data_IF_805893256874
#
_entry.id   IF_805893256874
#
_cell.length_a   1.000
_cell.length_b   1.000
_cell.length_c   1.000
_cell.angle_alpha   90.00
_cell.angle_beta   90.00
_cell.angle_gamma   90.00
#
_symmetry.space_group_name_H-M   'P 1'
#
loop_
_entity.id
_entity.type
_entity.pdbx_description
1 polymer ?
#
# COMPACT_ATOMS: atom_id res chain seq x y z
N UNK A 1 13.75 22.59 -4.07
CA UNK A 1 14.92 22.44 -4.14
C UNK A 1 15.23 20.98 -4.29
N UNK A 2 14.43 20.25 -3.95
CA UNK A 2 14.71 18.57 -4.50
C UNK A 2 16.18 17.95 -3.71
N UNK A 3 16.76 17.51 -4.22
CA UNK A 3 18.00 16.87 -4.01
C UNK A 3 19.51 17.99 -4.44
N UNK A 4 19.39 19.06 -5.45
CA UNK A 4 20.45 19.68 -5.54
C UNK A 4 21.05 20.22 -4.28
N UNK A 5 20.65 20.90 -3.33
CA UNK A 5 21.48 21.62 -1.99
C UNK A 5 22.10 20.58 -0.82
N UNK A 6 22.48 19.22 -1.42
CA UNK A 6 23.23 18.68 -0.05
C UNK A 6 22.41 17.71 0.35
N UNK A 7 22.80 16.34 1.21
CA UNK A 7 22.08 15.46 1.68
C UNK A 7 21.34 15.98 2.74
N UNK A 8 21.49 16.49 3.88
CA UNK A 8 20.88 17.35 4.68
C UNK A 8 19.71 18.06 4.45
N UNK A 9 19.68 18.78 3.41
CA UNK A 9 18.28 19.35 3.06
C UNK A 9 17.81 18.30 2.26
N UNK A 10 18.16 17.52 1.50
CA UNK A 10 17.45 16.09 0.68
C UNK A 10 16.68 15.65 2.17
N UNK A 11 17.05 15.54 3.39
CA UNK A 11 16.27 14.68 4.01
C UNK A 11 15.23 15.69 4.74
N UNK A 12 15.64 16.76 4.73
CA UNK A 12 14.70 18.04 5.13
C UNK A 12 13.37 18.29 4.35
N UNK A 13 13.80 18.10 2.83
CA UNK A 13 12.89 18.32 1.97
C UNK A 13 11.46 16.68 1.79
N UNK A 14 12.41 15.84 1.61
CA UNK A 14 11.96 14.65 1.97
C UNK A 14 10.80 14.44 3.17
N UNK A 15 11.25 14.84 4.25
CA UNK A 15 10.58 14.90 5.97
C UNK A 15 8.95 15.87 5.69
N UNK A 16 9.46 16.76 4.96
CA UNK A 16 8.39 17.95 5.04
C UNK A 16 7.37 17.25 3.91
N UNK A 17 7.68 16.97 2.50
CA UNK A 17 7.05 15.95 1.86
C UNK A 17 5.75 15.13 2.30
N UNK A 18 6.53 14.17 2.87
CA UNK A 18 5.66 13.10 3.83
C UNK A 18 4.83 13.55 4.56
N UNK A 19 5.35 14.07 5.60
CA UNK A 19 4.62 15.08 6.82
C UNK A 19 3.16 15.40 6.20
N UNK A 20 3.73 16.33 5.15
CA UNK A 20 2.87 17.48 4.13
C UNK A 20 1.38 15.95 3.94
N UNK A 21 2.08 15.14 3.23
CA UNK A 21 0.87 13.94 2.79
C UNK A 21 0.54 13.60 3.77
N UNK A 22 1.45 13.23 4.89
CA UNK A 22 0.14 12.25 6.10
C UNK A 22 -1.02 13.62 6.42
N UNK A 23 -0.40 14.64 6.35
CA UNK A 23 -1.90 15.84 6.98
C UNK A 23 -2.62 16.25 5.72
N UNK A 24 -2.50 15.97 4.95
CA UNK A 24 -3.57 15.79 3.16
C UNK A 24 -4.26 14.77 3.28
N UNK A 25 -3.50 13.53 4.03
CA UNK A 25 -4.87 12.42 4.41
C UNK A 25 -5.71 12.63 5.36
N UNK A 26 -5.78 13.89 6.64
CA UNK A 26 -6.52 13.89 7.74
C UNK A 26 -5.58 14.68 8.75
N UNK A 27 -6.61 15.04 9.65
CA UNK A 27 -6.40 16.12 10.88
C UNK A 27 -5.42 15.07 12.20
N UNK A 28 -5.84 13.80 11.90
CA UNK A 28 -5.27 12.54 12.99
C UNK A 28 -3.87 12.62 12.81
N UNK A 29 -3.09 12.31 14.10
CA UNK A 29 -2.24 11.97 14.69
C UNK A 29 -1.44 10.51 14.06
N UNK A 30 -2.46 9.93 13.60
CA UNK A 30 -1.85 8.72 12.93
C UNK A 30 -1.92 8.62 11.64
N UNK A 31 -2.28 10.03 11.17
CA UNK A 31 -1.92 10.22 9.15
C UNK A 31 -0.63 11.24 9.48
N UNK A 32 -0.26 11.48 10.30
CA UNK A 32 0.85 12.27 10.24
C UNK A 32 2.22 11.47 10.77
N UNK A 33 1.78 10.59 12.10
CA UNK A 33 2.74 8.89 12.05
C UNK A 33 2.85 8.42 10.68
N UNK A 34 2.27 7.91 10.28
CA UNK A 34 2.24 7.36 8.60
C UNK A 34 3.15 7.81 7.75
N UNK A 35 2.85 9.18 7.33
CA UNK A 35 4.14 10.31 6.92
C UNK A 35 5.31 9.99 7.35
N UNK A 36 5.76 10.44 8.72
CA UNK A 36 6.41 10.10 9.23
C UNK A 36 7.66 9.16 9.24
N UNK A 37 6.49 7.77 9.55
CA UNK A 37 7.03 6.44 9.13
C UNK A 37 7.47 5.95 7.88
N UNK A 38 7.18 6.30 6.62
CA UNK A 38 7.32 6.22 5.45
C UNK A 38 8.53 6.84 4.90
N UNK A 39 8.74 8.54 5.45
CA UNK A 39 9.22 9.75 5.27
C UNK A 39 10.88 8.92 5.55
N UNK A 40 10.44 8.42 7.10
CA UNK A 40 12.00 7.23 8.01
C UNK A 40 12.27 6.50 7.42
N UNK A 41 11.89 5.43 6.63
CA UNK A 41 12.12 4.31 5.96
C UNK A 41 13.20 4.66 4.71
N UNK A 42 12.20 5.47 3.72
CA UNK A 42 13.01 6.18 2.70
C UNK A 42 13.81 6.67 2.36
N UNK A 43 13.98 7.70 4.02
CA UNK A 43 15.76 7.88 3.98
C UNK A 43 17.04 6.72 4.82
N UNK A 44 16.15 6.05 5.18
CA UNK A 44 16.88 4.78 6.04
C UNK A 44 17.48 4.13 4.24
N UNK A 45 16.33 3.53 3.55
CA UNK A 45 16.49 3.21 2.12
C UNK A 45 17.83 3.94 1.60
N UNK A 46 17.31 5.24 1.11
CA UNK A 46 18.67 6.07 0.56
C UNK A 46 19.83 6.12 1.10
N UNK A 47 20.00 6.18 2.60
CA UNK A 47 21.55 6.04 3.09
C UNK A 47 22.34 4.86 3.41
N UNK A 48 21.04 3.38 3.56
CA UNK A 48 22.08 1.97 3.74
C UNK A 48 21.40 1.71 2.88
N UNK A 49 22.55 2.07 1.44
CA UNK A 49 21.97 1.26 0.36
C UNK A 49 22.17 -0.47 0.08
N UNK A 50 22.45 -0.85 1.40
CA UNK A 50 22.78 -2.16 1.30
C UNK A 50 21.32 -2.72 1.51
N UNK A 51 20.03 -2.34 1.80
CA UNK A 51 18.94 -2.20 1.94
C UNK A 51 18.42 -2.63 0.46
N UNK A 52 18.60 -1.49 -0.37
CA UNK A 52 18.12 -1.24 -1.32
C UNK A 52 18.82 -1.63 -2.76
N UNK A 53 20.33 -2.11 -2.97
CA UNK A 53 21.11 -2.73 -3.95
C UNK A 53 20.91 -4.04 -4.29
N UNK A 54 21.00 -4.00 -5.50
CA UNK A 54 20.43 -5.69 -5.79
C UNK A 54 21.51 -6.24 -5.77
N UNK A 55 20.66 -7.58 -5.18
CA UNK A 55 21.76 -8.56 -5.01
C UNK A 55 21.42 -10.07 -5.57
N UNK A 56 21.45 -11.07 -4.94
CA UNK A 56 21.28 -12.62 -5.47
C UNK A 56 19.43 -12.85 -5.03
N UNK A 57 19.17 -13.64 -5.18
CA UNK A 57 17.82 -14.21 -5.60
C UNK A 57 17.24 -13.73 -4.13
N UNK A 58 17.97 -14.75 -2.93
CA UNK A 58 17.51 -14.95 -1.89
C UNK A 58 17.97 -13.44 -1.24
N UNK A 59 18.65 -12.60 -1.07
CA UNK A 59 18.64 -10.99 -1.31
C UNK A 59 17.51 -10.29 -1.38
N UNK A 60 17.10 -11.09 -2.78
CA UNK A 60 15.38 -9.61 -3.67
C UNK A 60 14.60 -10.32 -2.55
N UNK A 61 14.54 -11.92 -2.41
CA UNK A 61 13.34 -12.63 -1.42
C UNK A 61 13.30 -11.16 0.11
N UNK A 62 14.48 -11.35 0.92
CA UNK A 62 14.42 -10.90 1.92
C UNK A 62 14.13 -9.05 1.70
N UNK A 63 14.16 -8.63 0.82
CA UNK A 63 13.96 -7.20 0.61
C UNK A 63 12.56 -6.90 0.41
N UNK A 64 11.66 -8.04 -0.59
CA UNK A 64 10.81 -8.09 -0.62
C UNK A 64 9.59 -7.97 0.58
N UNK A 65 10.25 -8.94 1.64
CA UNK A 65 9.35 -8.89 3.00
C UNK A 65 9.57 -8.03 3.78
N UNK A 66 11.38 -7.09 3.40
CA UNK A 66 10.98 -5.75 4.18
C UNK A 66 10.26 -4.75 3.91
N UNK A 67 9.99 -4.61 2.62
CA UNK A 67 9.21 -4.01 2.12
C UNK A 67 7.51 -4.39 2.51
N UNK A 68 7.40 -5.30 1.98
CA UNK A 68 6.04 -5.89 2.55
C UNK A 68 5.40 -5.24 4.16
N UNK A 69 6.49 -5.68 4.99
CA UNK A 69 6.25 -5.41 6.42
C UNK A 69 6.08 -4.08 6.74
N UNK A 70 7.12 -3.21 6.24
CA UNK A 70 7.23 -1.57 6.72
C UNK A 70 6.07 -1.12 5.64
N UNK A 71 4.98 -1.39 4.69
CA UNK A 71 4.02 -1.05 3.95
C UNK A 71 3.13 -1.58 5.45
N UNK A 72 3.06 -2.90 5.33
CA UNK A 72 1.85 -3.68 6.49
C UNK A 72 1.84 -2.51 7.78
N UNK A 73 2.59 -2.62 7.93
CA UNK A 73 2.75 -1.70 9.52
C UNK A 73 2.05 -0.38 9.28
N UNK A 74 2.73 0.15 8.08
CA UNK A 74 2.38 1.61 8.04
C UNK A 74 0.90 2.08 7.69
N UNK A 75 -0.04 0.70 6.61
CA UNK A 75 -1.18 0.56 7.18
C UNK A 75 -2.12 0.03 7.79
N UNK A 76 -1.43 -0.28 9.15
CA UNK A 76 -2.38 -0.42 10.69
C UNK A 76 -2.49 0.86 10.83
N UNK A 77 -1.01 1.53 11.16
CA UNK A 77 -1.37 2.99 11.56
C UNK A 77 -2.41 4.21 10.90
N UNK A 78 -2.07 3.56 9.11
CA UNK A 78 -3.10 4.58 8.49
C UNK A 78 -4.58 3.76 8.95
N UNK A 79 -4.78 3.15 9.00
CA UNK A 79 -6.37 2.32 9.16
C UNK A 79 -6.69 2.29 10.67
N UNK A 80 -5.94 2.40 12.18
CA UNK A 80 -6.74 2.54 13.19
C UNK A 80 -7.01 3.98 14.17
N UNK A 81 -7.94 4.06 14.03
CA UNK A 81 -8.74 5.19 14.84
C UNK A 81 -7.61 6.54 15.68
N UNK A 82 -7.09 5.56 17.03
CA UNK A 82 -5.64 5.97 17.50
C UNK A 82 -4.53 5.25 17.55
N UNK A 83 -3.15 6.35 18.18
CA UNK A 83 -2.24 5.41 18.04
C UNK A 83 -2.17 4.72 19.05
N UNK A 84 -2.76 4.19 19.88
CA UNK A 84 -2.89 3.62 21.14
C UNK A 84 -3.73 1.80 20.30
N UNK A 85 -4.37 1.78 19.60
CA UNK A 85 -5.09 1.29 18.56
C UNK A 85 -4.35 0.80 17.78
N UNK A 86 -3.43 1.57 16.72
CA UNK A 86 -2.43 0.74 16.12
C UNK A 86 -1.31 -0.24 16.68
N UNK A 87 -1.30 0.83 17.72
CA UNK A 87 -0.12 -0.51 18.50
C UNK A 87 -0.54 -1.64 18.87
N UNK A 88 -1.67 -1.74 19.36
CA UNK A 88 -2.47 -2.61 20.07
C UNK A 88 -2.51 -3.96 19.11
N UNK A 89 -3.05 -3.06 17.55
CA UNK A 89 -2.95 -4.52 16.49
C UNK A 89 -2.03 -4.66 15.61
N UNK A 90 -0.80 -4.00 16.37
CA UNK A 90 0.62 -4.64 16.05
C UNK A 90 0.82 -5.54 16.76
N UNK A 91 1.01 -5.59 18.00
CA UNK A 91 0.89 -6.68 19.53
C UNK A 91 0.48 -7.78 18.98
N UNK A 92 -1.19 -7.75 18.49
CA UNK A 92 -2.14 -8.98 18.54
C UNK A 92 -1.72 -9.39 17.16
N UNK A 93 -1.38 -8.52 16.12
CA UNK A 93 -0.44 -9.17 14.75
C UNK A 93 0.90 -10.17 15.27
N UNK A 94 1.86 -9.98 15.83
CA UNK A 94 2.83 -10.59 16.56
C UNK A 94 2.59 -11.52 17.49
N UNK A 95 1.65 -11.65 18.47
CA UNK A 95 1.47 -12.01 19.84
C UNK A 95 0.45 -13.23 19.88
N UNK A 96 -0.65 -13.04 19.13
CA UNK A 96 -2.02 -13.53 19.28
C UNK A 96 -2.10 -14.23 17.99
N UNK A 97 -1.33 -15.44 18.00
CA UNK A 97 -1.69 -16.33 16.53
C UNK A 97 -2.75 -17.66 16.54
N UNK A 98 -3.46 -17.22 18.45
CA UNK A 98 -4.83 -17.86 18.33
C UNK A 98 -5.85 -17.85 16.83
N UNK A 99 -6.56 -18.86 16.36
CA UNK A 99 -7.23 -19.06 15.50
C UNK A 99 -8.76 -18.60 15.92
N UNK A 100 -9.08 -17.93 16.54
CA UNK A 100 -10.43 -17.49 16.92
C UNK A 100 -11.87 -17.84 15.97
N UNK A 101 -12.77 -18.88 16.01
CA UNK A 101 -13.69 -19.20 15.08
C UNK A 101 -14.46 -18.27 14.64
N UNK A 102 -14.82 -16.84 16.02
CA UNK A 102 -15.41 -16.05 15.29
C UNK A 102 -14.88 -15.14 14.21
N UNK A 103 -13.22 -14.86 14.07
CA UNK A 103 -12.63 -14.03 13.18
C UNK A 103 -12.24 -15.25 12.36
N UNK A 104 -12.54 -15.90 12.31
CA UNK A 104 -12.66 -16.70 10.98
C UNK A 104 -13.45 -17.03 10.47
N UNK A 105 -14.55 -17.11 10.96
CA UNK A 105 -16.15 -16.48 10.65
C UNK A 105 -16.14 -15.54 10.06
N UNK A 106 -15.86 -14.31 10.45
CA UNK A 106 -15.46 -13.08 10.07
C UNK A 106 -15.16 -12.94 8.51
N UNK A 107 -13.82 -13.11 8.44
CA UNK A 107 -12.85 -13.28 7.36
C UNK A 107 -13.38 -14.11 6.23
N UNK A 108 -14.20 -15.09 6.59
CA UNK A 108 -14.99 -15.62 5.37
C UNK A 108 -15.85 -15.00 5.10
N UNK A 109 -16.79 -14.62 5.03
CA UNK A 109 -17.62 -13.56 4.85
C UNK A 109 -17.46 -12.31 3.86
N UNK A 110 -15.96 -11.96 4.32
CA UNK A 110 -15.20 -10.69 3.39
C UNK A 110 -15.27 -11.41 2.01
N UNK A 111 -14.57 -13.10 2.09
CA UNK A 111 -14.14 -13.52 1.06
C UNK A 111 -15.56 -13.84 -0.38
N UNK A 112 -16.18 -12.64 -1.08
CA UNK A 112 -17.34 -13.19 -1.90
C UNK A 112 -16.56 -13.79 -3.10
N UNK A 113 -17.56 -13.97 -4.08
CA UNK A 113 -16.84 -14.42 -5.27
C UNK A 113 -16.51 -13.38 -5.71
N UNK A 114 -16.97 -12.09 -5.70
CA UNK A 114 -16.71 -10.81 -6.47
C UNK A 114 -15.36 -10.43 -5.87
N UNK A 115 -14.77 -10.50 -4.43
CA UNK A 115 -13.94 -9.98 -3.81
C UNK A 115 -12.73 -10.97 -4.48
N UNK A 116 -12.56 -12.25 -4.49
CA UNK A 116 -11.86 -13.44 -4.87
C UNK A 116 -11.34 -13.76 -6.40
N UNK A 117 -12.53 -12.99 -6.98
CA UNK A 117 -12.54 -12.80 -8.96
C UNK A 117 -11.19 -11.94 -8.93
N UNK A 118 -11.90 -10.45 -8.19
CA UNK A 118 -11.00 -9.36 -8.57
C UNK A 118 -9.82 -9.33 -7.79
N UNK A 119 -9.47 -10.19 -7.08
CA UNK A 119 -8.23 -10.44 -6.12
C UNK A 119 -7.21 -11.39 -7.41
N UNK A 120 -7.79 -12.37 -7.89
CA UNK A 120 -7.41 -12.89 -8.55
C UNK A 120 -6.81 -12.16 -10.02
N UNK A 121 -7.46 -11.20 -10.54
CA UNK A 121 -7.50 -10.44 -11.48
C UNK A 121 -6.32 -10.07 -11.23
N UNK A 122 -6.21 -9.08 -10.33
CA UNK A 122 -5.09 -8.19 -9.52
C UNK A 122 -3.71 -8.46 -9.46
N UNK A 123 -3.59 -10.01 -8.95
CA UNK A 123 -2.57 -10.65 -9.05
C UNK A 123 -2.10 -11.03 -10.09
N UNK A 124 -3.01 -11.19 -11.16
CA UNK A 124 -2.34 -11.68 -12.62
C UNK A 124 -2.12 -10.27 -13.44
N UNK A 125 -2.82 -9.01 -13.37
CA UNK A 125 -2.14 -7.94 -13.38
C UNK A 125 -1.33 -7.55 -12.85
N UNK A 126 -0.55 -8.08 -11.64
CA UNK A 126 1.01 -8.00 -10.95
C UNK A 126 1.84 -8.00 -11.40
N UNK A 127 1.94 -9.19 -12.80
CA UNK A 127 3.25 -9.85 -12.76
C UNK A 127 3.04 -9.02 -14.06
N UNK A 128 4.21 -8.69 -14.28
CA UNK A 128 4.73 -8.50 -15.73
C UNK A 128 4.85 -8.52 -16.84
N UNK A 129 4.09 -9.44 -17.37
CA UNK A 129 3.09 -9.51 -18.42
C UNK A 129 3.19 -8.83 -19.65
N UNK A 130 3.21 -7.64 -19.42
CA UNK A 130 3.37 -6.42 -19.98
C UNK A 130 4.55 -6.31 -21.20
N UNK A 131 6.08 -6.95 -20.40
CA UNK A 131 7.18 -6.94 -21.03
C UNK A 131 7.49 -7.60 -21.86
N UNK A 132 6.39 -9.06 -21.42
CA UNK A 132 6.59 -10.38 -23.16
C UNK A 132 5.67 -9.86 -23.88
N UNK A 133 4.51 -9.71 -23.82
CA UNK A 133 3.20 -9.44 -24.71
C UNK A 133 3.11 -8.29 -25.30
N UNK A 134 4.08 -7.18 -25.00
CA UNK A 134 3.65 -5.73 -25.29
C UNK A 134 4.15 -5.78 -26.91
N UNK A 135 5.15 -6.66 -27.49
CA UNK A 135 6.13 -6.93 -28.78
C UNK A 135 4.61 -7.33 -30.11
N UNK A 136 3.37 -7.88 -29.34
CA UNK A 136 2.52 -8.07 -30.02
C UNK A 136 1.16 -6.59 -30.21
N UNK A 137 1.17 -6.27 -31.64
CA UNK A 137 0.33 -5.12 -31.89
C UNK A 137 -1.31 -4.97 -31.71
N UNK A 138 -1.91 -6.22 -31.35
CA UNK A 138 -3.12 -6.44 -30.56
C UNK A 138 -3.05 -6.12 -29.04
N UNK A 139 -1.90 -6.26 -28.25
CA UNK A 139 -2.06 -6.21 -27.12
C UNK A 139 -2.06 -4.98 -26.27
N UNK A 140 -1.34 -3.52 -27.08
CA UNK A 140 -1.75 -2.05 -26.89
C UNK A 140 -3.32 -2.00 -27.39
N UNK A 141 -4.14 -2.55 -27.94
CA UNK A 141 -5.88 -2.35 -28.09
C UNK A 141 -6.48 -3.11 -27.34
N UNK A 142 -6.15 -4.19 -26.68
CA UNK A 142 -6.11 -5.02 -25.60
C UNK A 142 -6.37 -4.59 -24.28
N UNK A 143 -5.40 -3.64 -24.04
CA UNK A 143 -4.90 -2.76 -22.50
C UNK A 143 -5.90 -1.89 -22.70
N UNK A 144 -6.09 -1.05 -23.61
CA UNK A 144 -7.16 0.18 -23.60
C UNK A 144 -8.60 -0.64 -23.37
N UNK A 145 -8.41 -1.24 -24.14
CA UNK A 145 -10.66 -1.66 -23.88
C UNK A 145 -10.41 -2.62 -22.64
N UNK A 146 -9.55 -2.84 -21.99
CA UNK A 146 -9.51 -3.80 -20.66
C UNK A 146 -9.63 -2.88 -19.40
N UNK A 147 -8.77 -1.80 -19.46
CA UNK A 147 -8.84 -0.20 -18.81
C UNK A 147 -10.06 0.48 -19.22
N UNK A 148 -10.43 0.75 -20.07
CA UNK A 148 -11.90 1.59 -19.97
C UNK A 148 -13.15 0.69 -19.55
N UNK A 149 -13.06 -0.93 -19.67
CA UNK A 149 -13.89 -1.42 -19.58
C UNK A 149 -13.88 -1.56 -17.85
N UNK A 150 -12.90 -1.36 -16.87
CA UNK A 150 -12.15 -1.86 -15.58
C UNK A 150 -12.67 -0.59 -15.53
N UNK A 151 -12.19 0.78 -15.94
CA UNK A 151 -12.80 1.85 -15.74
C UNK A 151 -14.23 2.37 -15.45
N UNK A 152 -15.10 1.81 -16.20
CA UNK A 152 -16.21 1.67 -16.08
C UNK A 152 -17.01 1.00 -14.61
N UNK A 153 -16.64 -0.56 -14.51
CA UNK A 153 -16.78 -0.79 -13.23
C UNK A 153 -16.97 -0.61 -12.59
N UNK A 154 -15.36 0.42 -12.31
CA UNK A 154 -14.87 1.15 -10.83
C UNK A 154 -16.32 2.11 -10.95
N UNK A 155 -16.81 2.76 -11.86
CA UNK A 155 -17.54 3.95 -11.96
C UNK A 155 -19.08 3.62 -11.36
N UNK A 156 -19.44 1.93 -11.59
CA UNK A 156 -20.78 1.62 -11.67
C UNK A 156 -20.91 1.01 -10.09
N UNK A 157 -19.31 0.54 -9.79
CA UNK A 157 -19.44 -0.07 -8.56
C UNK A 157 -19.25 1.18 -7.18
N UNK A 158 -18.75 2.61 -7.66
CA UNK A 158 -18.74 3.43 -6.99
C UNK A 158 -20.22 4.41 -6.71
N UNK A 159 -21.18 4.06 -8.06
CA UNK A 159 -22.41 4.71 -8.23
C UNK A 159 -23.45 3.91 -7.78
N UNK A 160 -23.69 2.57 -7.30
CA UNK A 160 -24.24 1.73 -6.50
C UNK A 160 -23.87 1.68 -5.38
N UNK A 161 -23.34 2.91 -4.59
CA UNK A 161 -23.58 3.51 -3.48
C UNK A 161 -23.51 3.61 -2.39
N UNK A 162 -23.06 2.25 -1.85
CA UNK A 162 -23.10 2.25 -0.27
C UNK A 162 -22.03 2.54 -0.01
N UNK A 163 -20.78 2.94 -0.40
CA UNK A 163 -19.63 3.19 -0.28
C UNK A 163 -18.88 4.72 -0.25
N UNK A 164 -18.55 4.76 0.92
CA UNK A 164 -18.09 6.58 0.83
C UNK A 164 -16.83 6.08 0.40
N UNK A 165 -16.69 7.17 -1.57
CA UNK A 165 -16.06 7.30 -1.63
C UNK A 165 -14.66 8.11 -0.62
N UNK A 166 -15.26 8.87 -0.30
CA UNK A 166 -13.86 9.93 0.86
C UNK A 166 -13.61 9.19 2.03
N UNK A 167 -12.88 8.30 1.71
CA UNK A 167 -12.00 7.27 2.89
C UNK A 167 -11.48 8.07 4.08
N UNK A 168 -11.22 9.44 3.01
CA UNK A 168 -10.21 10.37 4.11
C UNK A 168 -10.79 11.51 4.87
N UNK A 169 -11.92 11.55 4.53
CA UNK A 169 -12.82 12.34 5.12
C UNK A 169 -14.56 11.89 6.33
N UNK A 170 -13.51 11.62 7.43
CA UNK A 170 -14.18 10.74 8.62
C UNK A 170 -14.46 12.42 9.31
N UNK A 171 -15.20 12.62 9.78
CA UNK A 171 -15.81 14.27 10.23
C UNK A 171 -16.38 13.09 11.59
#
# INVERSE_FOLDING_TARGET
>A
GGNRKGKIRTVINKMIVFLCTGIWHGASLNFLFWGAYHGFFLMIEEYVPFIVKKGGKIKSFFQHIYALLVVCIGFVFFRADTMRQGCFWIKEMFTDFGWKVSAMSLTLQQLTPVYLVTFAVALVAAVPLNLTLKKYNWYNGFTYVASLFGFALCVLSLAGGTYNPFIYFRF
#
